data_IF_586357582556
#
_entry.id   IF_586357582556
#
_cell.length_a   1.000
_cell.length_b   1.000
_cell.length_c   1.000
_cell.angle_alpha   90.00
_cell.angle_beta   90.00
_cell.angle_gamma   90.00
#
_symmetry.space_group_name_H-M   'P 1'
#
loop_
_entity.id
_entity.type
_entity.pdbx_description
1 polymer ?
#
# COMPACT_ATOMS: atom_id res chain seq x y z
N UNK A 1 -38.12 32.63 -8.39
CA UNK A 1 -37.59 32.00 -7.47
C UNK A 1 -37.42 29.97 -7.52
N UNK A 2 -38.32 29.44 -8.67
CA UNK A 2 -38.12 28.52 -9.13
C UNK A 2 -36.56 27.55 -9.19
N UNK A 3 -35.96 28.09 -9.74
CA UNK A 3 -34.37 28.01 -10.52
C UNK A 3 -33.71 27.88 -9.41
N UNK A 4 -33.84 28.97 -8.44
CA UNK A 4 -33.11 28.54 -6.96
C UNK A 4 -33.10 27.84 -6.21
N UNK A 5 -34.12 26.81 -5.90
CA UNK A 5 -34.36 25.60 -5.49
C UNK A 5 -33.85 24.49 -6.11
N UNK A 6 -34.27 24.25 -6.87
CA UNK A 6 -33.66 23.63 -8.26
C UNK A 6 -31.31 23.33 -8.02
N UNK A 7 -30.69 24.52 -7.89
CA UNK A 7 -29.49 24.81 -7.94
C UNK A 7 -28.98 24.25 -6.77
N UNK A 8 -30.08 24.76 -5.57
CA UNK A 8 -29.83 24.24 -4.12
C UNK A 8 -29.81 22.66 -3.84
N UNK A 9 -30.79 22.01 -4.56
CA UNK A 9 -31.36 20.92 -4.51
C UNK A 9 -29.92 19.94 -5.43
N UNK A 10 -29.36 20.41 -6.86
CA UNK A 10 -28.03 20.04 -7.39
C UNK A 10 -26.88 20.19 -6.63
N UNK A 11 -26.74 21.08 -5.81
CA UNK A 11 -25.45 21.03 -4.93
C UNK A 11 -25.58 20.13 -4.06
N UNK A 12 -26.64 20.03 -3.14
CA UNK A 12 -27.15 19.10 -2.41
C UNK A 12 -27.04 17.38 -2.68
N UNK A 13 -27.37 17.31 -3.88
CA UNK A 13 -27.30 15.75 -4.39
C UNK A 13 -25.62 15.34 -4.78
N UNK A 14 -24.78 16.21 -5.36
CA UNK A 14 -23.43 16.27 -5.32
C UNK A 14 -22.48 16.30 -4.03
N UNK A 15 -22.63 16.83 -3.33
CA UNK A 15 -22.67 17.18 -1.96
C UNK A 15 -22.67 15.49 -1.11
N UNK A 16 -23.82 14.95 -1.24
CA UNK A 16 -24.25 13.96 -0.81
C UNK A 16 -23.49 12.74 -1.32
N UNK A 17 -23.73 12.73 -3.01
CA UNK A 17 -22.52 11.84 -3.51
C UNK A 17 -21.04 11.67 -2.86
N UNK A 18 -20.37 12.71 -2.66
CA UNK A 18 -19.30 12.92 -2.29
C UNK A 18 -18.77 12.16 -1.04
N UNK A 19 -19.97 12.49 -0.19
CA UNK A 19 -19.79 11.79 0.92
C UNK A 19 -19.74 10.16 0.82
N UNK A 20 -20.46 9.68 0.45
CA UNK A 20 -21.29 8.06 -0.22
C UNK A 20 -19.89 7.61 -0.42
N UNK A 21 -19.01 8.52 -0.94
CA UNK A 21 -17.63 7.86 -1.84
C UNK A 21 -16.46 7.34 -0.85
N UNK A 22 -16.60 7.73 0.61
CA UNK A 22 -15.41 7.67 1.50
C UNK A 22 -15.98 6.01 2.06
N UNK A 23 -17.36 5.44 1.84
CA UNK A 23 -17.34 4.25 2.24
C UNK A 23 -17.17 3.02 1.43
N UNK A 24 -16.70 3.23 0.26
CA UNK A 24 -15.70 2.30 -0.77
C UNK A 24 -14.32 2.24 -0.60
N UNK A 25 -14.08 2.92 -0.14
CA UNK A 25 -12.74 3.05 0.08
C UNK A 25 -11.97 1.69 0.77
N UNK A 26 -11.21 0.95 0.14
CA UNK A 26 -10.84 -0.39 0.80
C UNK A 26 -9.55 0.17 1.90
N UNK A 27 -9.01 0.85 1.58
CA UNK A 27 -7.88 1.49 2.55
C UNK A 27 -8.23 2.69 2.98
N UNK A 28 -7.78 2.89 3.90
CA UNK A 28 -8.15 4.45 4.85
C UNK A 28 -7.51 5.30 4.09
N UNK A 29 -6.75 5.38 3.70
CA UNK A 29 -6.15 6.57 2.49
C UNK A 29 -5.97 6.31 1.32
N UNK A 30 -6.91 5.16 0.67
CA UNK A 30 -6.43 5.03 -0.83
C UNK A 30 -7.10 6.58 -1.96
N UNK A 31 -6.61 6.57 -2.89
CA UNK A 31 -7.15 7.38 -4.14
C UNK A 31 -8.73 7.22 -3.69
N UNK A 32 -9.68 8.40 -4.13
CA UNK A 32 -11.09 8.25 -4.26
C UNK A 32 -11.23 8.00 -5.46
N UNK A 33 -10.39 7.88 -7.08
CA UNK A 33 -10.64 7.29 -7.73
C UNK A 33 -9.35 6.88 -8.93
N UNK A 34 -9.15 5.86 -9.04
CA UNK A 34 -8.15 5.11 -9.78
C UNK A 34 -8.40 4.79 -11.48
N UNK A 35 -7.70 4.84 -12.67
CA UNK A 35 -8.29 4.34 -13.52
C UNK A 35 -7.46 2.93 -14.06
N UNK A 36 -6.43 2.97 -13.09
CA UNK A 36 -5.84 1.27 -12.74
C UNK A 36 -6.93 0.28 -11.69
N UNK A 37 -6.95 -1.22 -12.49
CA UNK A 37 -7.66 -1.59 -11.22
C UNK A 37 -6.43 -1.81 -9.88
N UNK A 38 -7.25 -2.25 -9.00
CA UNK A 38 -5.95 -2.47 -7.48
C UNK A 38 -5.28 -3.49 -7.71
N UNK A 39 -5.58 -4.60 -8.43
CA UNK A 39 -4.34 -5.18 -8.69
C UNK A 39 -3.22 -4.55 -9.47
N UNK A 40 -3.29 -4.24 -11.14
CA UNK A 40 -2.38 -3.69 -11.47
C UNK A 40 -1.66 -2.62 -10.97
N UNK A 41 -2.40 -1.38 -9.91
CA UNK A 41 -1.62 -0.68 -8.94
C UNK A 41 -0.73 -1.66 -8.20
N UNK A 42 -0.92 -2.77 -7.63
CA UNK A 42 0.05 -3.30 -6.52
C UNK A 42 0.95 -3.87 -7.81
N UNK A 43 0.62 -4.77 -8.55
CA UNK A 43 1.78 -4.98 -9.33
C UNK A 43 2.88 -4.27 -9.82
N UNK A 44 3.30 -3.56 -9.04
CA UNK A 44 4.43 -2.26 -9.57
C UNK A 44 6.20 -3.33 -9.34
N UNK A 45 6.69 -2.64 -9.21
CA UNK A 45 8.26 -1.94 -8.05
C UNK A 45 8.03 -1.15 -7.12
N UNK A 46 7.93 -1.89 -5.88
CA UNK A 46 8.14 -1.02 -4.55
C UNK A 46 9.56 -1.02 -3.79
N UNK A 47 9.80 0.34 -3.79
CA UNK A 47 10.94 0.38 -2.61
C UNK A 47 10.33 1.07 -1.43
N UNK A 48 10.80 0.38 -0.30
CA UNK A 48 10.84 0.81 0.80
C UNK A 48 11.56 1.76 1.09
N UNK A 49 10.53 3.53 1.52
CA UNK A 49 11.37 4.53 1.69
C UNK A 49 11.01 4.93 3.22
N UNK A 50 10.51 4.46 4.15
CA UNK A 50 10.15 4.55 5.64
C UNK A 50 9.41 3.25 5.88
N UNK A 51 9.47 3.34 7.15
CA UNK A 51 8.75 2.87 8.18
C UNK A 51 8.92 3.63 9.42
N UNK A 52 7.74 2.99 10.15
CA UNK A 52 7.48 3.65 11.38
C UNK A 52 6.75 2.77 12.76
N UNK A 53 7.32 2.18 13.88
CA UNK A 53 6.86 1.61 15.04
C UNK A 53 6.26 2.36 15.79
N UNK A 54 4.94 1.83 16.12
CA UNK A 54 4.45 2.81 17.06
C UNK A 54 4.48 4.57 16.93
N UNK A 55 4.42 4.96 15.29
CA UNK A 55 4.19 6.12 14.86
C UNK A 55 5.42 7.29 15.13
N UNK A 56 6.60 6.22 15.84
CA UNK A 56 8.18 6.65 15.59
C UNK A 56 8.97 5.88 14.31
N UNK A 57 9.38 7.31 13.51
CA UNK A 57 9.84 6.57 12.35
C UNK A 57 11.43 5.89 12.63
N UNK A 58 11.23 4.97 12.11
CA UNK A 58 12.70 4.05 11.91
C UNK A 58 13.67 4.47 11.11
N UNK A 59 15.14 4.10 11.58
CA UNK A 59 16.28 4.31 10.68
C UNK A 59 16.33 3.06 9.36
N UNK A 60 16.30 3.75 8.51
CA UNK A 60 16.60 2.30 7.27
C UNK A 60 18.06 2.80 6.80
N UNK A 61 18.77 3.39 7.07
CA UNK A 61 20.40 3.75 6.63
C UNK A 61 20.73 2.66 6.37
N UNK A 62 21.57 2.66 4.87
CA UNK A 62 22.63 1.61 4.79
C UNK A 62 22.02 0.78 4.23
N UNK A 63 20.53 0.34 3.84
CA UNK A 63 19.61 -0.83 3.28
C UNK A 63 18.59 -0.58 2.63
N UNK A 64 18.83 -0.83 1.26
CA UNK A 64 17.41 -1.07 0.38
C UNK A 64 16.54 -2.49 0.34
N UNK A 65 15.20 -1.70 0.51
CA UNK A 65 14.54 -2.78 0.32
C UNK A 65 13.54 -2.64 -0.64
N UNK A 66 13.55 -4.10 -1.32
CA UNK A 66 12.83 -3.89 -3.03
C UNK A 66 11.90 -5.04 -3.35
N UNK A 67 10.43 -4.32 -3.55
CA UNK A 67 9.58 -5.45 -3.89
C UNK A 67 9.63 -5.61 -5.52
N UNK A 68 10.12 -6.46 -6.50
CA UNK A 68 9.39 -6.27 -7.96
C UNK A 68 7.99 -7.48 -7.72
N UNK A 69 6.83 -6.99 -7.82
CA UNK A 69 5.52 -7.82 -7.89
C UNK A 69 5.12 -8.15 -9.28
N UNK A 70 4.89 -9.38 -9.53
CA UNK A 70 4.03 -9.69 -10.69
C UNK A 70 2.89 -10.36 -10.57
N UNK A 71 1.71 -9.77 -11.65
CA UNK A 71 0.63 -10.15 -11.57
C UNK A 71 0.10 -11.61 -11.82
N UNK A 72 1.17 -12.36 -12.32
CA UNK A 72 0.92 -13.45 -12.09
C UNK A 72 0.97 -14.29 -10.21
N UNK A 73 1.19 -13.30 -9.32
CA UNK A 73 0.99 -13.83 -8.04
C UNK A 73 2.25 -13.86 -7.46
N UNK A 74 3.30 -14.07 -7.96
CA UNK A 74 4.45 -14.12 -7.66
C UNK A 74 5.13 -12.52 -7.12
N UNK A 75 6.27 -12.77 -6.32
CA UNK A 75 6.95 -11.39 -6.35
C UNK A 75 8.44 -11.76 -5.79
N UNK A 76 9.42 -10.93 -5.86
CA UNK A 76 10.88 -11.26 -5.85
C UNK A 76 11.38 -9.65 -4.59
N UNK A 77 11.86 -10.54 -3.72
CA UNK A 77 12.23 -9.16 -2.69
C UNK A 77 13.92 -9.53 -2.73
N UNK A 78 14.20 -7.86 -3.15
CA UNK A 78 16.21 -7.61 -3.29
C UNK A 78 16.25 -6.54 -1.81
N UNK A 79 17.13 -7.25 -1.42
CA UNK A 79 17.71 -6.34 -0.28
C UNK A 79 19.12 -6.08 -0.33
N UNK A 80 19.26 -4.78 -0.53
CA UNK A 80 21.15 -4.51 -0.93
C UNK A 80 21.41 -3.61 0.37
N UNK A 81 22.62 -3.76 0.57
CA UNK A 81 23.00 -2.62 1.58
C UNK A 81 24.56 -3.33 1.33
N UNK A 82 25.15 -2.67 2.86
CA UNK A 82 26.62 -2.56 2.99
C UNK A 82 27.34 -3.42 4.11
N UNK A 83 27.99 -4.37 4.16
CA UNK A 83 28.87 -5.14 5.48
C UNK A 83 29.98 -4.61 5.36
N UNK A 84 30.80 -4.19 6.28
CA UNK A 84 32.53 -3.26 6.41
C UNK A 84 32.44 -2.89 5.44
N UNK A 85 31.88 -2.14 4.97
CA UNK A 85 31.87 -1.30 3.40
C UNK A 85 31.89 -2.17 2.22
N UNK A 86 31.64 -2.89 2.23
CA UNK A 86 31.29 -4.14 1.20
C UNK A 86 29.91 -4.76 0.77
N UNK A 87 29.68 -4.17 -0.54
CA UNK A 87 28.22 -3.99 -1.18
C UNK A 87 27.65 -5.45 -0.87
N UNK A 88 26.56 -6.16 -0.38
CA UNK A 88 26.17 -7.29 -0.46
C UNK A 88 24.14 -7.10 -0.65
N UNK A 89 24.15 -7.83 -1.13
CA UNK A 89 22.79 -8.36 -2.27
C UNK A 89 22.12 -9.57 -1.54
N UNK A 90 21.09 -9.64 -1.18
CA UNK A 90 20.25 -10.78 -1.14
C UNK A 90 19.02 -10.99 -1.88
N UNK A 91 18.69 -12.00 -2.69
CA UNK A 91 17.53 -11.67 -3.28
C UNK A 91 16.40 -13.17 -3.38
N UNK A 92 15.13 -12.83 -2.56
CA UNK A 92 13.95 -14.24 -2.78
C UNK A 92 12.76 -13.97 -2.86
N UNK A 93 13.08 -15.24 -3.69
CA UNK A 93 11.67 -15.09 -4.50
C UNK A 93 10.44 -15.59 -3.29
N UNK A 94 9.43 -15.19 -3.84
CA UNK A 94 8.08 -15.31 -2.61
C UNK A 94 6.79 -15.04 -3.55
N UNK A 95 5.43 -14.92 -2.87
CA UNK A 95 4.12 -15.08 -3.21
C UNK A 95 3.24 -14.10 -2.71
N UNK A 96 2.43 -13.63 -3.34
CA UNK A 96 1.43 -12.44 -3.22
C UNK A 96 -0.11 -12.81 -3.22
N UNK A 97 -0.66 -12.35 -2.28
CA UNK A 97 -2.57 -12.64 -2.73
C UNK A 97 -3.30 -11.52 -1.98
N UNK A 98 -4.38 -10.93 -2.67
CA UNK A 98 -5.20 -10.31 -1.66
C UNK A 98 -6.09 -11.07 -0.96
N UNK A 99 -6.31 -10.90 0.07
CA UNK A 99 -7.55 -11.11 1.09
C UNK A 99 -8.50 -10.13 1.47
N UNK A 100 -9.32 -10.45 2.37
CA UNK A 100 -10.67 -9.74 2.76
C UNK A 100 -10.96 -8.61 1.91
N UNK A 101 -11.41 -9.28 0.35
CA UNK A 101 -12.07 -8.22 -0.43
C UNK A 101 -10.61 -7.48 -0.69
N UNK A 102 -9.30 -7.77 -0.93
CA UNK A 102 -8.45 -6.81 -1.06
C UNK A 102 -8.11 -5.68 0.14
N UNK A 103 -8.43 -5.57 1.24
CA UNK A 103 -8.16 -4.69 2.28
C UNK A 103 -7.52 -5.25 2.40
N UNK A 104 -6.68 -6.78 2.72
CA UNK A 104 -5.14 -7.03 2.95
C UNK A 104 -4.57 -7.80 1.96
N UNK A 105 -3.20 -7.94 2.03
CA UNK A 105 -2.09 -8.25 1.11
C UNK A 105 -1.79 -9.40 2.29
N UNK A 106 -1.96 -10.64 1.92
CA UNK A 106 -0.66 -11.80 2.44
C UNK A 106 0.47 -11.65 1.53
N UNK A 107 1.62 -11.52 1.89
CA UNK A 107 3.06 -11.83 1.28
C UNK A 107 4.02 -13.12 2.15
N UNK A 108 4.32 -13.53 1.12
CA UNK A 108 4.89 -15.11 1.32
C UNK A 108 6.07 -14.88 0.74
N UNK A 109 7.61 -14.63 2.19
CA UNK A 109 9.17 -14.99 1.38
C UNK A 109 9.24 -16.25 2.05
N UNK A 110 9.87 -17.13 1.25
CA UNK A 110 10.43 -18.32 1.46
C UNK A 110 9.65 -18.91 2.68
N UNK A 111 9.30 -19.61 3.77
CA UNK A 111 8.67 -20.35 4.99
C UNK A 111 7.42 -19.11 5.52
N UNK A 112 7.96 -18.06 5.44
CA UNK A 112 7.39 -16.61 6.03
C UNK A 112 6.54 -15.98 5.27
N UNK A 113 5.05 -16.16 5.81
CA UNK A 113 3.59 -15.73 5.59
C UNK A 113 3.61 -14.41 6.67
N UNK A 114 3.13 -13.15 6.01
CA UNK A 114 2.75 -11.81 6.77
C UNK A 114 1.56 -11.08 5.81
N UNK A 115 0.79 -10.82 6.83
CA UNK A 115 -0.54 -10.23 6.01
C UNK A 115 -0.46 -8.69 6.84
N UNK A 116 -0.43 -7.93 5.84
CA UNK A 116 -0.75 -6.65 5.65
C UNK A 116 -1.96 -6.27 5.79
N UNK A 117 -2.79 -5.18 6.78
CA UNK A 117 -3.45 -4.38 5.76
C UNK A 117 -3.32 -2.95 4.81
N UNK A 118 -4.13 -2.98 3.60
CA UNK A 118 -3.60 -1.98 2.93
C UNK A 118 -4.33 -0.49 3.09
N UNK A 119 -3.38 0.24 3.45
CA UNK A 119 -3.60 1.76 3.97
C UNK A 119 -4.11 2.70 3.05
N UNK A 120 -3.18 2.75 1.81
CA UNK A 120 -2.96 3.21 0.83
C UNK A 120 -2.33 2.32 -0.39
N UNK A 121 -2.69 2.04 -1.68
CA UNK A 121 -2.33 1.92 -2.88
C UNK A 121 -2.89 2.86 -3.62
N UNK A 122 -1.93 3.57 -4.15
CA UNK A 122 -1.93 4.54 -5.23
C UNK A 122 -1.30 3.48 -6.43
N UNK A 123 -1.04 4.55 -7.93
CA UNK A 123 0.10 4.25 -8.68
C UNK A 123 1.46 4.80 -8.43
N UNK A 124 2.18 5.60 -7.54
CA UNK A 124 3.13 5.97 -7.55
C UNK A 124 3.27 5.12 -5.54
N UNK A 125 2.58 5.04 -4.79
CA UNK A 125 2.80 4.95 -3.25
C UNK A 125 1.61 3.65 -2.41
N UNK A 126 2.27 2.89 -2.38
CA UNK A 126 2.18 1.73 -1.21
C UNK A 126 2.41 2.05 0.12
N UNK A 127 0.86 1.51 1.10
CA UNK A 127 1.01 1.70 2.88
C UNK A 127 1.22 0.88 3.58
N UNK A 128 1.58 -0.52 4.02
CA UNK A 128 1.47 -1.88 4.74
C UNK A 128 1.31 -1.32 6.25
N UNK A 129 0.26 -1.56 6.77
CA UNK A 129 0.49 -1.99 8.27
C UNK A 129 0.34 -2.78 8.46
N UNK A 130 0.82 -3.36 9.97
CA UNK A 130 0.47 -4.54 10.76
C UNK A 130 0.34 -4.91 12.44
N UNK A 131 -0.05 -5.39 12.75
CA UNK A 131 0.33 -5.26 13.85
C UNK A 131 0.93 -6.78 14.84
N UNK A 132 1.67 -6.68 15.53
CA UNK A 132 2.46 -7.68 16.20
C UNK A 132 1.94 -7.66 17.67
N UNK A 133 1.92 -8.32 18.52
CA UNK A 133 1.18 -8.10 19.88
C UNK A 133 0.29 -6.88 19.89
N UNK A 134 1.44 -5.79 20.74
CA UNK A 134 1.03 -4.68 20.87
C UNK A 134 1.59 -3.41 20.21
N UNK A 135 1.92 -3.55 19.50
CA UNK A 135 3.04 -2.55 18.30
C UNK A 135 2.84 -2.88 16.84
N UNK A 136 2.51 -1.82 16.33
CA UNK A 136 1.58 -1.44 15.08
C UNK A 136 2.88 -0.64 14.02
N UNK A 137 3.39 -1.94 13.24
CA UNK A 137 4.21 -1.53 12.42
C UNK A 137 3.46 -0.61 10.90
N UNK A 138 3.93 0.80 10.31
CA UNK A 138 3.67 1.28 9.16
C UNK A 138 5.11 1.25 7.81
N UNK A 139 4.49 0.47 6.63
CA UNK A 139 5.84 0.72 5.52
C UNK A 139 5.22 1.26 4.48
N UNK A 140 5.78 2.17 4.29
CA UNK A 140 5.94 3.26 3.42
C UNK A 140 6.77 2.80 1.62
N UNK A 141 6.29 2.46 0.92
CA UNK A 141 6.64 2.32 -0.41
C UNK A 141 6.61 3.35 -1.58
N UNK A 142 7.34 3.72 -2.24
CA UNK A 142 7.48 4.14 -3.45
C UNK A 142 7.40 3.42 -4.71
N UNK A 143 6.36 3.72 -5.65
CA UNK A 143 6.42 2.63 -7.00
C UNK A 143 7.38 3.50 -8.20
N UNK A 144 7.49 2.52 -8.93
CA UNK A 144 7.94 2.93 -10.33
C UNK A 144 7.27 3.84 -11.37
#
# INVERSE_FOLDING_TARGET
MKNFKFYLLLTLAITAMALALQSCKKGSDDPAVSVYSRKDRFTNTWTLTKYEKNGAVQDLSGTTYQYSVFNTGNLTQTIEGTIFGFPTRSVKDGTWSFQNDDEDVKITIGSDATVYNIQRLASKELWLRKTIDADTYVYYFTGL
#
